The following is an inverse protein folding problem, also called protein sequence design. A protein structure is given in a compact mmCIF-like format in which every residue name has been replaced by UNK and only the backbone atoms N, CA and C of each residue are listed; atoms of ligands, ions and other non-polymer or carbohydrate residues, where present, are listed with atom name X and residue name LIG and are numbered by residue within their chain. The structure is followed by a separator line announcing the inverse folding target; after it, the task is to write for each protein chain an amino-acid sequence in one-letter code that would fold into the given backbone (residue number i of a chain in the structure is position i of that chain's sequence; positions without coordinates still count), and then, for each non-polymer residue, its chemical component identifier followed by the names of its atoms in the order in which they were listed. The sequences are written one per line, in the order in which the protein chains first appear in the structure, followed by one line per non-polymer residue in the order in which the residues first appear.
data_IF_474461980701
#
_entry.id   IF_474461980701
#
_cell.length_a   1.000
_cell.length_b   1.000
_cell.length_c   1.000
_cell.angle_alpha   90.00
_cell.angle_beta   90.00
_cell.angle_gamma   90.00
#
_symmetry.space_group_name_H-M   'P 1'
#
loop_
_entity.id
_entity.type
_entity.pdbx_description
1 polymer ?
#
# COMPACT_ATOMS: atom_id res chain seq x y z
N UNK A 1 4.58 -7.28 9.73
CA UNK A 1 4.98 -6.07 8.76
C UNK A 1 5.81 -5.30 9.87
N UNK A 2 7.01 -4.38 9.64
CA UNK A 2 7.61 -3.48 10.75
C UNK A 2 7.52 -2.44 9.81
N UNK A 3 6.19 -2.12 9.22
CA UNK A 3 6.10 -0.86 8.15
C UNK A 3 5.77 0.31 9.05
N UNK A 4 5.84 1.82 8.40
CA UNK A 4 5.24 2.61 9.16
C UNK A 4 3.79 2.48 8.63
N UNK A 5 2.06 3.36 9.33
CA UNK A 5 1.40 3.22 8.67
C UNK A 5 1.53 4.41 7.42
N UNK A 6 0.57 3.97 6.64
CA UNK A 6 0.70 4.85 5.40
C UNK A 6 0.23 6.65 5.80
N UNK A 7 0.84 7.35 4.90
CA UNK A 7 0.93 8.68 5.27
C UNK A 7 1.46 9.29 6.48
N UNK A 8 1.98 8.00 7.50
CA UNK A 8 1.49 8.55 8.79
C UNK A 8 0.62 8.55 9.61
N UNK A 9 -0.47 8.05 9.13
CA UNK A 9 -1.54 8.12 9.79
C UNK A 9 -2.07 7.12 10.50
N UNK A 10 -2.98 7.52 11.36
CA UNK A 10 -3.41 5.56 12.23
C UNK A 10 -4.34 4.76 11.42
N UNK A 11 -3.91 3.50 11.86
CA UNK A 11 -4.48 2.39 11.11
C UNK A 11 -6.24 2.31 11.54
N UNK A 12 -6.95 2.17 11.07
CA UNK A 12 -8.50 1.78 11.49
C UNK A 12 -9.30 0.39 11.04
N UNK A 13 -9.80 -0.60 12.02
CA UNK A 13 -10.75 -1.55 11.10
C UNK A 13 -11.18 -1.53 9.52
N UNK A 14 -10.56 -2.46 9.12
CA UNK A 14 -11.49 -2.45 7.47
C UNK A 14 -12.91 -2.06 7.68
N UNK A 15 -13.54 -2.47 8.47
CA UNK A 15 -15.23 -2.19 8.28
C UNK A 15 -15.62 -0.75 9.00
N UNK A 16 -14.36 0.43 9.37
CA UNK A 16 -14.75 1.53 9.56
C UNK A 16 -13.91 2.09 8.24
N UNK A 17 -12.82 1.81 7.16
CA UNK A 17 -12.18 2.49 6.71
C UNK A 17 -12.80 2.83 5.89
N UNK A 18 -12.54 4.24 5.21
CA UNK A 18 -13.01 4.98 3.55
C UNK A 18 -11.73 4.29 2.84
N UNK A 19 -10.94 3.90 2.54
CA UNK A 19 -9.74 3.52 1.81
C UNK A 19 -8.99 2.08 2.56
N UNK A 20 -8.81 1.52 1.73
CA UNK A 20 -8.29 0.13 1.94
C UNK A 20 -7.20 -0.10 0.81
N UNK A 21 -6.11 -0.09 2.09
CA UNK A 21 -4.65 -0.54 1.22
C UNK A 21 -4.15 -2.21 0.77
N UNK A 22 -3.95 -2.64 -0.58
CA UNK A 22 -3.55 -4.08 -0.49
C UNK A 22 -2.29 -3.87 -1.06
N UNK A 23 -1.12 -4.59 -0.22
CA UNK A 23 0.14 -4.86 -0.33
C UNK A 23 0.37 -6.06 -1.40
N UNK A 24 0.53 -5.60 -2.67
CA UNK A 24 1.30 -7.03 -3.61
C UNK A 24 2.27 -7.08 -4.14
N UNK A 25 2.97 -7.60 -3.13
CA UNK A 25 4.59 -7.72 -2.83
C UNK A 25 4.84 -8.91 -5.00
N UNK A 26 4.51 -8.55 -6.01
CA UNK A 26 4.37 -9.40 -7.04
C UNK A 26 5.79 -9.14 -7.83
N UNK A 27 6.23 -10.35 -8.12
CA UNK A 27 7.76 -10.12 -9.41
C UNK A 27 7.58 -11.27 -10.26
N UNK A 28 6.82 -12.33 -10.41
CA UNK A 28 7.62 -13.37 -11.05
C UNK A 28 7.06 -12.89 -12.83
N UNK A 29 6.39 -11.79 -13.48
CA UNK A 29 6.36 -11.73 -14.83
C UNK A 29 7.42 -10.74 -14.97
N UNK A 30 8.38 -9.99 -14.02
CA UNK A 30 9.59 -9.30 -14.04
C UNK A 30 10.96 -10.26 -15.05
N UNK A 31 11.02 -9.57 -16.38
CA UNK A 31 12.13 -10.16 -17.29
C UNK A 31 13.10 -9.58 -17.14
N UNK A 32 13.65 -8.95 -16.68
CA UNK A 32 15.29 -8.03 -16.48
C UNK A 32 15.44 -7.65 -15.51
N UNK A 33 15.04 -6.85 -15.04
CA UNK A 33 15.34 -6.15 -13.77
C UNK A 33 14.49 -6.11 -12.74
N UNK A 34 14.79 -6.77 -11.51
CA UNK A 34 13.69 -7.69 -10.49
C UNK A 34 13.77 -6.28 -9.66
N UNK A 35 12.88 -6.27 -8.31
CA UNK A 35 13.05 -5.45 -7.23
C UNK A 35 11.71 -5.21 -7.17
N UNK A 36 10.02 -4.98 -8.07
CA UNK A 36 9.20 -4.72 -7.50
C UNK A 36 8.28 -5.52 -6.40
N UNK A 37 8.74 -6.78 -6.42
CA UNK A 37 8.99 -7.52 -4.40
C UNK A 37 8.89 -6.36 -3.49
N UNK A 38 9.62 -5.76 -3.50
CA UNK A 38 9.92 -4.30 -2.59
C UNK A 38 9.56 -2.96 -2.46
N UNK A 39 8.45 -2.95 -3.03
CA UNK A 39 7.53 -1.87 -3.91
C UNK A 39 6.53 -1.52 -2.75
N UNK A 40 6.13 -2.43 -1.98
CA UNK A 40 5.66 -1.86 -0.96
C UNK A 40 5.97 -1.32 0.07
N UNK A 41 7.20 -1.99 0.61
CA UNK A 41 7.46 -1.47 1.32
C UNK A 41 8.17 0.04 1.42
N UNK A 42 9.06 0.21 -0.08
CA UNK A 42 9.03 1.08 -0.57
C UNK A 42 8.24 2.54 -0.66
N UNK A 43 6.94 1.99 -0.67
CA UNK A 43 5.47 2.77 -0.81
C UNK A 43 5.00 3.24 0.32
N UNK A 44 4.97 2.65 1.45
CA UNK A 44 4.77 2.79 2.83
C UNK A 44 6.13 3.70 3.71
N UNK A 45 6.91 3.52 2.85
CA UNK A 45 8.04 4.35 3.40
C UNK A 45 8.33 5.46 2.79
N UNK A 46 8.08 5.78 1.61
CA UNK A 46 8.11 7.30 1.24
C UNK A 46 6.37 8.07 1.42
N UNK A 47 5.65 7.11 1.70
CA UNK A 47 4.18 7.89 1.81
C UNK A 47 4.01 8.54 3.33
N UNK A 48 4.74 8.61 3.87
CA UNK A 48 5.24 9.47 5.06
C UNK A 48 5.91 10.81 5.42
N UNK A 49 6.49 11.30 3.40
CA UNK A 49 7.27 12.50 3.47
C UNK A 49 6.24 13.26 2.39
N UNK A 50 4.42 12.71 2.53
CA UNK A 50 3.33 12.93 1.14
C UNK A 50 3.29 14.53 2.50
N UNK A 51 2.64 15.66 1.78
CA UNK A 51 2.22 16.11 2.27
C UNK A 51 0.44 16.15 2.50
N UNK A 52 -0.41 16.24 3.85
CA UNK A 52 -1.50 16.00 3.28
C UNK A 52 -2.68 16.96 2.84
N UNK A 53 -2.08 18.09 3.05
CA UNK A 53 -3.22 19.06 2.70
C UNK A 53 -2.91 19.16 0.96
N UNK A 54 -4.00 19.17 -0.07
CA UNK A 54 -3.59 19.59 -1.32
C UNK A 54 -4.70 21.04 -1.42
N UNK A 55 -3.55 22.02 -1.85
CA UNK A 55 -4.24 23.18 -1.94
C UNK A 55 -5.40 23.74 -3.24
N UNK A 56 -4.74 22.87 -4.75
CA UNK A 56 -5.62 22.91 -5.89
C UNK A 56 -6.85 22.15 -5.60
N UNK A 57 -6.95 21.22 -5.27
CA UNK A 57 -8.07 19.90 -4.55
C UNK A 57 -9.12 20.73 -3.66
N UNK A 58 -8.39 21.73 -2.46
CA UNK A 58 -8.95 22.34 -1.25
C UNK A 58 -9.16 20.79 -0.52
N UNK A 59 -8.23 20.12 -0.40
CA UNK A 59 -9.03 18.59 0.37
C UNK A 59 -7.73 17.93 1.15
N UNK A 60 -7.98 17.76 2.44
CA UNK A 60 -7.06 17.23 3.42
C UNK A 60 -6.94 15.55 3.32
N UNK A 61 -6.11 15.16 2.73
CA UNK A 61 -6.29 13.11 2.78
C UNK A 61 -6.31 13.06 4.32
N UNK A 62 -6.15 13.56 5.26
CA UNK A 62 -6.25 13.17 6.87
C UNK A 62 -7.29 13.14 7.24
N UNK A 63 -8.37 13.47 6.67
CA UNK A 63 -9.95 13.72 6.75
C UNK A 63 -10.45 12.46 6.27
N UNK A 64 -9.69 11.42 5.56
CA UNK A 64 -10.06 10.40 5.16
C UNK A 64 -9.42 8.73 6.40
N UNK A 65 -10.31 7.52 6.78
CA UNK A 65 -9.58 6.61 7.18
C UNK A 65 -9.04 5.97 6.23
N UNK A 66 -7.90 5.32 6.32
CA UNK A 66 -6.99 3.95 6.02
C UNK A 66 -7.19 2.60 6.69
N UNK A 67 -7.31 1.79 6.31
CA UNK A 67 -6.92 0.39 6.36
C UNK A 67 -6.15 -0.35 5.67
N UNK A 68 -4.68 -0.99 6.04
CA UNK A 68 -3.89 -1.64 5.73
C UNK A 68 -4.04 -3.30 5.93
N UNK A 69 -4.72 -3.85 4.46
CA UNK A 69 -4.79 -4.91 4.83
C UNK A 69 -3.82 -6.36 4.11
N UNK A 70 -4.22 -6.94 5.14
CA UNK A 70 -2.78 -8.02 5.18
C UNK A 70 -2.45 -8.42 3.34
N UNK A 71 -0.86 -7.97 3.13
CA UNK A 71 -0.20 -8.56 2.10
C UNK A 71 -0.50 -9.85 1.07
N UNK A 72 -0.91 -10.17 -0.15
CA UNK A 72 -0.86 -10.82 -0.77
C UNK A 72 -0.12 -11.29 -1.60
N UNK A 73 0.88 -12.09 -0.93
CA UNK A 73 1.66 -13.10 -1.71
C UNK A 73 1.35 -14.29 -2.40
N UNK A 74 1.76 -14.09 -3.86
CA UNK A 74 1.67 -15.40 -4.75
C UNK A 74 2.71 -16.59 -4.04
N UNK A 75 2.09 -17.21 -4.04
CA UNK A 75 3.13 -19.02 -3.95
C UNK A 75 4.10 -18.84 -5.08
N UNK A 76 5.34 -19.24 -5.18
CA UNK A 76 6.14 -19.63 -6.50
C UNK A 76 5.60 -20.87 -7.62
N UNK A 77 4.71 -21.68 -7.23
CA UNK A 77 3.91 -22.20 -7.82
C UNK A 77 2.53 -21.95 -8.55
N UNK A 78 2.19 -21.07 -7.97
CA UNK A 78 0.48 -20.34 -7.90
C UNK A 78 0.78 -20.26 -9.77
N UNK A 79 -0.33 -20.99 -10.50
CA UNK A 79 -0.66 -20.53 -11.79
C UNK A 79 -1.91 -19.72 -11.69
N UNK A 80 -2.16 -18.13 -12.66
CA UNK A 80 -3.48 -18.09 -12.88
C UNK A 80 -4.88 -19.07 -12.88
N UNK A 81 -6.01 -18.47 -12.05
CA UNK A 81 -7.23 -19.50 -12.73
C UNK A 81 -7.29 -19.75 -14.05
N UNK A 82 -7.21 -20.73 -14.44
CA UNK A 82 -8.07 -20.85 -16.17
C UNK A 82 -9.37 -20.48 -16.49
#
# INVERSE_FOLDING_TARGET
MNWPPFLDLPDVSAGKADVILLPLPYEQTVSYGGGTLQAPEAIWRASTQIELWDEELGFDLASLKYHTAPSIVCAADETPEV
#
